data_IF_937541180518
#
_entry.id   IF_937541180518
#
_cell.length_a   1.000
_cell.length_b   1.000
_cell.length_c   1.000
_cell.angle_alpha   90.00
_cell.angle_beta   90.00
_cell.angle_gamma   90.00
#
_symmetry.space_group_name_H-M   'P 1'
#
loop_
_entity.id
_entity.type
_entity.pdbx_description
1 polymer ?
#
# COMPACT_ATOMS: atom_id res chain seq x y z
N UNK A 1 1.13 19.11 -2.12
CA UNK A 1 0.47 19.76 -1.10
C UNK A 1 -0.71 19.75 -0.14
N UNK A 2 -0.39 20.08 1.09
CA UNK A 2 -1.46 19.76 1.74
C UNK A 2 -1.86 21.02 2.98
N UNK A 3 -2.82 21.79 3.15
CA UNK A 3 -2.94 22.79 3.70
C UNK A 3 -3.23 22.66 5.54
N UNK A 4 -3.62 21.38 5.30
CA UNK A 4 -3.85 21.06 6.91
C UNK A 4 -1.95 20.69 7.46
N UNK A 5 -1.39 20.20 6.87
CA UNK A 5 0.24 19.77 6.82
C UNK A 5 0.68 21.23 7.65
N UNK A 6 0.57 22.16 6.54
CA UNK A 6 0.93 23.28 7.14
C UNK A 6 0.83 24.24 7.80
N UNK A 7 -0.59 24.24 7.92
CA UNK A 7 -1.63 24.87 8.97
C UNK A 7 -0.39 23.89 10.61
N UNK A 8 -1.22 22.55 10.66
CA UNK A 8 -0.39 22.13 12.13
C UNK A 8 1.21 22.48 12.27
N UNK A 9 1.81 22.46 11.31
CA UNK A 9 3.51 22.90 11.25
C UNK A 9 3.98 21.60 11.04
N UNK A 10 3.87 20.77 10.36
CA UNK A 10 4.18 19.49 10.48
C UNK A 10 5.16 19.35 9.27
N UNK A 11 6.67 19.10 9.32
CA UNK A 11 7.57 18.79 8.29
C UNK A 11 7.62 17.58 7.27
N UNK A 12 7.71 17.66 6.58
CA UNK A 12 8.48 16.17 5.47
C UNK A 12 10.41 16.43 5.85
N UNK A 13 10.32 15.07 5.55
CA UNK A 13 11.64 14.76 5.84
C UNK A 13 11.88 13.86 4.44
N UNK A 14 12.68 14.57 3.66
CA UNK A 14 13.31 14.00 2.54
C UNK A 14 13.84 12.93 2.65
N UNK A 15 13.30 11.45 1.74
CA UNK A 15 13.94 10.11 1.53
C UNK A 15 14.89 10.05 0.12
N UNK A 16 15.20 10.93 0.21
CA UNK A 16 16.31 10.84 -1.02
C UNK A 16 15.76 10.99 -2.53
N UNK A 17 14.56 10.59 -2.92
CA UNK A 17 14.22 10.22 -3.91
C UNK A 17 13.63 11.75 -4.91
N UNK A 18 13.86 11.92 -5.68
CA UNK A 18 13.20 13.11 -6.12
C UNK A 18 13.86 13.53 -7.55
N UNK A 19 12.76 13.53 -8.76
CA UNK A 19 12.61 13.83 -10.16
C UNK A 19 11.36 13.96 -10.80
N UNK A 20 11.59 14.77 -11.76
CA UNK A 20 10.53 15.79 -12.80
C UNK A 20 10.35 14.58 -13.38
N UNK A 21 8.72 14.38 -13.92
CA UNK A 21 8.56 13.60 -15.15
C UNK A 21 6.95 14.03 -15.40
N UNK A 22 6.88 14.32 -17.13
CA UNK A 22 6.15 14.80 -17.74
C UNK A 22 5.36 13.51 -18.05
N UNK A 23 3.34 14.22 -17.67
CA UNK A 23 2.64 13.05 -17.97
C UNK A 23 1.50 13.81 -19.10
N UNK A 24 1.54 12.91 -19.92
CA UNK A 24 0.64 13.06 -21.21
C UNK A 24 0.11 12.21 -21.00
N UNK A 25 -1.80 12.69 -21.13
CA UNK A 25 -3.06 11.45 -20.91
C UNK A 25 -3.66 11.89 -22.51
N UNK A 26 -3.61 11.08 -23.20
CA UNK A 26 -4.16 10.82 -24.28
C UNK A 26 -5.62 10.44 -24.91
N UNK A 27 -6.57 10.48 -25.60
CA UNK A 27 -7.82 9.86 -26.23
C UNK A 27 -7.13 9.04 -27.55
N UNK A 28 -7.19 8.09 -27.76
CA UNK A 28 -7.57 7.33 -28.95
C UNK A 28 -8.91 7.44 -30.18
N UNK A 29 -8.80 8.14 -31.15
CA UNK A 29 -9.40 8.40 -31.81
C UNK A 29 -10.43 7.06 -32.43
N UNK A 30 -9.14 5.81 -32.47
CA UNK A 30 -9.19 4.13 -33.07
C UNK A 30 -8.74 3.16 -32.15
N UNK A 31 -9.21 2.23 -31.70
CA UNK A 31 -8.47 1.45 -31.00
C UNK A 31 -6.97 0.96 -31.88
N UNK A 32 -6.15 1.16 -30.98
CA UNK A 32 -4.77 0.44 -31.64
C UNK A 32 -4.58 -1.04 -30.62
N UNK A 33 -4.57 -1.90 -31.54
CA UNK A 33 -4.02 -3.45 -30.94
C UNK A 33 -2.61 -3.63 -30.67
N UNK A 34 -2.34 -2.58 -31.59
CA UNK A 34 -0.39 -3.15 -31.61
C UNK A 34 -0.15 -2.14 -30.01
N UNK A 35 -0.59 -1.21 -29.20
CA UNK A 35 -0.65 -1.24 -27.91
C UNK A 35 -0.59 -1.98 -27.02
N UNK A 36 0.24 -1.80 -26.07
CA UNK A 36 0.17 -3.36 -25.04
C UNK A 36 -1.34 -2.86 -24.29
N UNK A 37 -2.07 -4.38 -23.86
CA UNK A 37 -2.93 -4.03 -22.79
C UNK A 37 -2.92 -4.14 -21.27
N UNK A 38 -1.76 -3.73 -21.01
CA UNK A 38 -1.30 -3.38 -19.77
C UNK A 38 -0.38 -2.61 -19.40
N UNK A 39 -0.25 -1.67 -18.25
CA UNK A 39 0.67 -0.95 -17.99
C UNK A 39 2.44 -1.39 -17.99
N UNK A 40 3.28 -1.09 -18.89
CA UNK A 40 4.48 -0.82 -19.13
C UNK A 40 5.66 0.16 -18.81
N UNK A 41 6.27 -0.61 -17.93
CA UNK A 41 8.01 0.39 -17.41
C UNK A 41 8.93 0.17 -18.68
N UNK A 42 8.99 1.16 -19.92
CA UNK A 42 10.37 0.89 -20.19
C UNK A 42 11.79 1.76 -19.47
N UNK A 43 12.63 0.84 -19.25
CA UNK A 43 13.13 1.38 -19.07
C UNK A 43 15.16 1.84 -19.64
N UNK A 44 14.31 2.68 -20.31
CA UNK A 44 15.54 3.15 -21.56
C UNK A 44 16.45 4.28 -20.70
N UNK A 45 17.98 3.94 -20.46
CA UNK A 45 18.81 4.94 -19.66
C UNK A 45 18.73 6.54 -19.87
N UNK A 46 18.35 6.56 -21.21
CA UNK A 46 18.43 7.90 -22.14
C UNK A 46 16.98 8.64 -21.95
N UNK A 47 16.32 7.76 -21.35
CA UNK A 47 14.74 8.76 -21.33
C UNK A 47 13.91 7.07 -20.94
N UNK A 48 13.53 7.03 -19.21
CA UNK A 48 12.94 6.27 -18.68
C UNK A 48 11.51 6.76 -19.00
N UNK A 49 10.69 5.73 -18.95
CA UNK A 49 8.87 6.04 -19.94
C UNK A 49 8.05 5.03 -19.25
N UNK A 50 6.73 5.18 -18.42
CA UNK A 50 5.79 4.32 -18.72
C UNK A 50 4.94 4.57 -19.30
N UNK A 51 4.49 3.24 -19.96
CA UNK A 51 3.22 3.40 -20.50
C UNK A 51 2.09 3.11 -19.75
N UNK A 52 0.60 3.68 -19.31
CA UNK A 52 -0.16 3.03 -19.12
C UNK A 52 -1.54 2.98 -19.41
N UNK A 53 -1.84 1.76 -19.31
CA UNK A 53 -3.42 1.46 -20.36
C UNK A 53 -4.12 1.55 -19.09
N UNK A 54 -4.93 2.42 -19.52
CA UNK A 54 -5.93 3.47 -19.09
C UNK A 54 -7.50 2.88 -19.07
N UNK A 55 -8.61 3.44 -18.31
CA UNK A 55 -9.88 2.79 -19.22
C UNK A 55 -10.64 3.00 -20.46
N UNK A 56 -10.98 2.02 -21.56
CA UNK A 56 -11.82 2.71 -22.56
C UNK A 56 -10.39 3.31 -23.52
N UNK A 57 -10.41 4.39 -24.27
CA UNK A 57 -9.57 4.78 -25.28
C UNK A 57 -8.43 5.72 -24.64
N UNK A 58 -8.63 5.98 -23.16
CA UNK A 58 -7.80 6.57 -22.08
C UNK A 58 -6.37 5.82 -22.70
N UNK A 59 -5.08 6.63 -22.96
CA UNK A 59 -3.84 6.27 -22.20
C UNK A 59 -3.19 7.45 -21.92
N UNK A 60 -2.33 6.84 -21.10
CA UNK A 60 -1.04 7.62 -20.49
C UNK A 60 0.08 7.27 -20.50
N UNK A 61 1.26 8.29 -20.96
CA UNK A 61 2.86 8.30 -21.39
C UNK A 61 3.21 9.09 -20.14
N UNK A 62 4.40 8.35 -19.37
CA UNK A 62 4.60 9.27 -18.48
C UNK A 62 6.50 9.26 -19.10
N UNK A 63 7.13 9.97 -18.47
CA UNK A 63 8.83 10.22 -19.42
C UNK A 63 9.14 11.08 -18.03
N UNK A 64 10.64 10.71 -17.51
CA UNK A 64 11.76 11.49 -17.13
C UNK A 64 11.86 12.53 -17.80
N UNK A 65 11.76 13.65 -17.64
CA UNK A 65 12.72 15.12 -17.35
C UNK A 65 14.00 15.04 -16.67
N UNK A 66 14.85 14.97 -17.83
CA UNK A 66 16.65 16.05 -16.95
C UNK A 66 16.46 16.96 -16.82
N UNK A 67 17.50 17.30 -15.40
CA UNK A 67 17.69 18.41 -14.82
C UNK A 67 17.98 19.69 -15.92
N UNK A 68 18.85 19.14 -16.97
CA UNK A 68 19.06 20.47 -18.36
C UNK A 68 17.94 20.97 -19.12
N UNK A 69 16.60 19.77 -19.20
CA UNK A 69 15.80 20.43 -19.74
C UNK A 69 14.56 21.21 -19.64
N UNK A 70 14.28 22.47 -20.08
CA UNK A 70 13.19 23.14 -20.17
C UNK A 70 12.14 22.69 -19.88
N UNK A 71 11.00 22.84 -18.62
CA UNK A 71 9.96 22.30 -18.71
C UNK A 71 8.75 22.68 -19.95
N UNK A 72 9.17 24.29 -20.28
CA UNK A 72 8.28 24.31 -20.97
C UNK A 72 8.72 23.72 -22.99
N UNK A 73 9.58 23.68 -23.09
CA UNK A 73 10.46 22.90 -23.94
C UNK A 73 9.56 21.43 -24.04
N UNK A 74 9.88 20.71 -22.94
CA UNK A 74 9.20 19.57 -22.62
C UNK A 74 7.48 19.22 -23.00
N UNK A 75 6.93 20.34 -22.45
CA UNK A 75 4.86 20.43 -22.81
C UNK A 75 5.31 21.06 -24.24
N UNK A 76 6.35 21.27 -25.06
CA UNK A 76 5.63 21.55 -26.26
C UNK A 76 5.00 20.27 -27.02
N UNK A 77 3.70 20.65 -27.91
CA UNK A 77 3.28 19.40 -28.70
C UNK A 77 4.24 19.35 -29.26
N UNK A 78 5.01 19.63 -30.37
CA UNK A 78 5.92 19.44 -31.14
C UNK A 78 6.98 18.12 -30.55
N UNK A 79 7.50 18.49 -29.00
CA UNK A 79 8.60 17.65 -28.21
C UNK A 79 7.65 16.25 -27.72
N UNK A 80 6.26 16.15 -27.60
CA UNK A 80 5.44 15.14 -27.05
C UNK A 80 5.78 14.35 -28.19
N UNK A 81 4.96 14.58 -29.32
CA UNK A 81 4.51 13.68 -30.78
C UNK A 81 5.87 13.31 -31.12
N UNK A 82 6.72 14.09 -30.95
CA UNK A 82 8.33 13.30 -31.26
C UNK A 82 8.79 12.11 -29.93
N UNK A 83 8.45 12.47 -28.93
CA UNK A 83 8.38 11.17 -28.07
C UNK A 83 7.35 10.19 -27.90
N UNK A 84 6.52 10.83 -28.67
CA UNK A 84 4.71 9.43 -29.11
C UNK A 84 5.53 8.81 -30.41
N UNK A 85 6.27 9.35 -31.18
CA UNK A 85 6.78 9.07 -32.53
C UNK A 85 6.50 7.47 -32.46
N UNK A 86 7.06 6.36 -31.87
CA UNK A 86 7.72 5.04 -31.73
C UNK A 86 5.86 4.19 -31.65
N UNK A 87 5.17 4.68 -31.18
CA UNK A 87 3.61 4.58 -30.61
C UNK A 87 2.56 5.27 -31.30
N UNK A 88 2.48 6.18 -31.72
CA UNK A 88 1.46 6.87 -31.98
C UNK A 88 2.00 8.12 -32.80
N UNK A 89 0.89 8.56 -33.68
CA UNK A 89 0.71 9.75 -34.69
C UNK A 89 0.00 10.88 -34.08
N UNK A 90 0.13 12.37 -34.53
CA UNK A 90 -0.69 13.26 -33.91
C UNK A 90 -2.46 12.66 -34.34
N UNK A 91 -2.55 12.13 -35.80
CA UNK A 91 -3.33 11.80 -36.23
C UNK A 91 -4.59 9.89 -35.42
N UNK A 92 -3.57 10.13 -34.40
CA UNK A 92 -4.25 8.87 -34.20
C UNK A 92 -4.97 9.06 -32.74
N UNK A 93 -4.67 10.27 -31.73
CA UNK A 93 -5.16 10.78 -30.81
C UNK A 93 -5.44 12.09 -30.41
N UNK A 94 -6.10 12.29 -29.91
CA UNK A 94 -6.69 13.65 -29.15
C UNK A 94 -5.38 13.61 -28.19
N UNK A 95 -4.35 14.46 -27.98
CA UNK A 95 -4.12 15.11 -26.62
C UNK A 95 -5.10 16.08 -25.56
N UNK A 96 -5.74 15.19 -24.54
CA UNK A 96 -6.61 15.49 -23.69
C UNK A 96 -5.35 16.13 -22.13
N UNK A 97 -4.68 16.13 -21.82
CA UNK A 97 -3.62 16.58 -20.64
C UNK A 97 -2.26 16.55 -21.03
N UNK A 98 -1.51 17.60 -20.59
CA UNK A 98 -0.30 17.56 -20.56
C UNK A 98 0.34 18.07 -19.15
N UNK A 99 1.01 17.89 -18.78
CA UNK A 99 1.67 18.30 -16.99
C UNK A 99 3.26 17.84 -16.61
N UNK A 100 3.39 18.55 -15.57
CA UNK A 100 4.79 18.09 -15.01
C UNK A 100 4.65 17.61 -13.66
N UNK A 101 4.64 16.89 -13.18
CA UNK A 101 5.01 15.94 -11.94
C UNK A 101 6.03 16.04 -11.39
N UNK A 102 6.18 16.22 -10.12
CA UNK A 102 7.75 16.11 -9.66
C UNK A 102 7.52 14.92 -7.97
N UNK A 103 8.10 13.85 -8.37
CA UNK A 103 8.14 12.23 -7.62
C UNK A 103 8.89 12.96 -6.33
N UNK A 104 8.44 12.38 -5.44
CA UNK A 104 9.35 12.73 -4.54
C UNK A 104 8.98 11.48 -3.18
N UNK A 105 9.96 10.58 -2.13
CA UNK A 105 9.91 10.45 -1.28
C UNK A 105 10.17 11.17 0.16
N UNK A 106 9.03 11.77 0.66
CA UNK A 106 9.05 11.96 1.85
C UNK A 106 7.65 11.52 2.71
N UNK A 107 7.89 11.72 4.00
CA UNK A 107 7.43 11.67 5.30
C UNK A 107 7.15 12.37 5.80
N UNK A 108 5.99 13.14 6.35
CA UNK A 108 6.11 14.05 7.77
C UNK A 108 6.71 13.51 8.89
N UNK A 109 6.95 14.24 9.64
CA UNK A 109 7.65 14.09 11.12
C UNK A 109 6.79 13.57 11.86
N UNK A 110 5.36 14.50 12.41
CA UNK A 110 4.52 14.47 12.55
C UNK A 110 3.43 14.39 12.03
N UNK A 111 2.41 13.06 12.37
CA UNK A 111 1.09 12.79 11.74
C UNK A 111 -0.31 13.37 12.61
N UNK A 112 0.11 14.32 13.80
CA UNK A 112 -0.78 14.55 14.70
C UNK A 112 -0.53 15.74 15.59
N UNK A 113 -1.44 16.41 16.08
CA UNK A 113 -1.78 17.76 16.27
C UNK A 113 -2.83 18.07 17.19
N UNK A 114 -2.96 17.76 18.34
CA UNK A 114 -4.02 18.11 18.84
C UNK A 114 -5.32 17.08 18.54
N UNK A 115 -6.07 17.20 17.94
CA UNK A 115 -7.53 16.13 17.44
C UNK A 115 -7.24 16.19 15.43
N UNK A 116 -6.33 17.06 15.02
CA UNK A 116 -5.97 16.89 13.84
C UNK A 116 -4.70 15.76 13.52
N UNK A 117 -5.25 14.99 12.34
CA UNK A 117 -4.57 13.86 11.78
C UNK A 117 -4.45 14.07 10.79
N UNK A 118 -3.03 13.48 9.97
CA UNK A 118 -2.70 13.46 8.55
C UNK A 118 -2.86 11.67 8.53
N UNK A 119 -3.22 12.02 7.03
CA UNK A 119 -3.41 10.52 6.18
C UNK A 119 -3.04 10.75 4.71
N UNK A 120 -2.16 9.55 4.01
CA UNK A 120 -2.11 9.52 2.57
C UNK A 120 -0.94 10.86 2.09
N UNK A 121 -1.68 10.89 1.33
CA UNK A 121 -0.25 12.13 0.29
C UNK A 121 -0.09 13.26 1.73
N UNK A 122 -0.91 13.73 2.54
CA UNK A 122 -0.31 14.56 3.33
C UNK A 122 0.17 14.06 4.57
N UNK A 123 0.42 13.15 4.77
CA UNK A 123 0.91 12.45 6.06
C UNK A 123 2.70 11.86 5.46
N UNK A 124 2.63 11.79 3.81
CA UNK A 124 3.78 10.83 2.97
C UNK A 124 3.79 10.87 1.61
N UNK A 125 4.13 10.94 1.00
CA UNK A 125 4.94 10.76 -0.25
C UNK A 125 5.90 9.86 -0.67
N UNK A 126 5.09 9.40 -2.26
CA UNK A 126 5.73 7.88 -2.60
C UNK A 126 6.14 8.12 -4.24
N UNK A 127 7.10 7.96 -5.38
CA UNK A 127 7.09 7.89 -6.47
C UNK A 127 5.80 6.51 -6.75
N UNK A 128 5.53 6.77 -7.84
CA UNK A 128 4.83 5.75 -8.38
C UNK A 128 5.00 4.65 -8.79
N UNK A 129 6.20 4.43 -9.33
CA UNK A 129 6.68 2.88 -9.56
C UNK A 129 6.09 1.64 -9.31
N UNK A 130 5.47 1.53 -8.20
CA UNK A 130 4.68 0.44 -7.61
C UNK A 130 3.23 0.54 -7.75
N UNK A 131 2.67 1.72 -7.92
CA UNK A 131 1.13 1.97 -7.68
C UNK A 131 0.59 1.61 -6.07
N UNK A 132 1.32 2.31 -4.91
CA UNK A 132 1.42 2.05 -3.62
C UNK A 132 0.37 3.12 -3.22
N UNK A 133 0.57 4.27 -3.28
CA UNK A 133 0.21 5.82 -2.84
C UNK A 133 -1.00 5.62 -2.19
N UNK A 134 -1.83 5.51 -3.65
CA UNK A 134 -3.00 5.41 -3.06
C UNK A 134 -3.93 4.32 -2.41
N UNK A 135 -3.39 3.38 -2.28
CA UNK A 135 -3.08 1.38 -1.17
C UNK A 135 -2.57 2.23 -0.08
N UNK A 136 -1.81 3.05 0.17
CA UNK A 136 -1.23 3.72 1.50
C UNK A 136 -1.76 4.48 2.19
N UNK A 137 -2.67 5.08 1.51
CA UNK A 137 -3.69 6.16 2.07
C UNK A 137 -4.89 5.53 2.66
N UNK A 138 -5.46 4.23 2.05
CA UNK A 138 -6.48 3.00 2.44
C UNK A 138 -6.40 2.85 3.62
N UNK A 139 -5.01 2.47 3.90
CA UNK A 139 -4.62 1.56 5.02
C UNK A 139 -4.09 2.73 6.17
N UNK A 140 -3.65 3.80 5.97
CA UNK A 140 -3.69 5.07 6.62
C UNK A 140 -5.10 5.16 7.37
N UNK A 141 -6.16 5.23 6.78
CA UNK A 141 -7.84 5.61 6.69
C UNK A 141 -8.85 4.40 7.63
N UNK A 142 -8.30 3.27 7.36
CA UNK A 142 -8.71 1.85 7.99
C UNK A 142 -8.52 1.80 9.29
N UNK A 143 -6.99 2.06 9.47
CA UNK A 143 -6.16 2.18 10.74
C UNK A 143 -6.47 3.07 11.84
N UNK A 144 -6.68 4.35 11.11
CA UNK A 144 -7.48 5.45 11.95
C UNK A 144 -8.50 5.63 12.26
N UNK A 145 -9.93 4.98 11.37
CA UNK A 145 -11.13 5.40 11.26
C UNK A 145 -11.34 4.39 12.47
N UNK A 146 -10.97 3.00 12.56
CA UNK A 146 -11.54 2.19 13.67
C UNK A 146 -11.32 2.64 15.03
N UNK A 147 -9.94 3.22 15.04
CA UNK A 147 -9.31 3.94 16.30
C UNK A 147 -10.33 4.93 16.98
N UNK A 148 -10.75 5.99 15.90
CA UNK A 148 -11.73 7.15 16.14
C UNK A 148 -12.72 6.72 16.77
N UNK A 149 -13.39 5.92 16.06
CA UNK A 149 -14.81 5.32 16.17
C UNK A 149 -14.51 3.94 17.49
N UNK A 150 -13.90 3.79 17.66
CA UNK A 150 -13.75 3.01 19.11
C UNK A 150 -13.78 4.19 20.10
N UNK A 151 -12.80 4.97 20.67
CA UNK A 151 -12.33 6.02 21.16
C UNK A 151 -13.61 6.83 21.27
N UNK A 152 -14.13 7.36 20.65
CA UNK A 152 -15.83 7.74 20.28
C UNK A 152 -16.79 7.08 21.13
N UNK A 153 -16.61 5.80 21.06
CA UNK A 153 -18.03 5.00 21.58
C UNK A 153 -17.85 4.53 22.69
N UNK A 154 -16.43 4.33 23.10
CA UNK A 154 -15.94 3.74 24.48
C UNK A 154 -15.35 4.73 25.53
N UNK A 155 -15.29 6.40 25.41
CA UNK A 155 -14.67 7.17 26.32
C UNK A 155 -13.58 6.93 26.62
N UNK A 156 -12.87 6.41 25.47
CA UNK A 156 -11.39 5.53 25.60
C UNK A 156 -10.09 7.28 25.70
N UNK A 157 -9.27 6.45 26.47
CA UNK A 157 -8.01 7.92 26.37
C UNK A 157 -7.43 7.57 24.85
N UNK A 158 -6.71 8.91 24.56
CA UNK A 158 -6.51 9.16 23.69
C UNK A 158 -5.15 8.22 23.68
N UNK A 159 -4.53 7.53 23.94
CA UNK A 159 -3.44 6.40 24.36
C UNK A 159 -3.94 5.63 22.80
N UNK A 160 -4.46 4.73 22.14
CA UNK A 160 -4.84 4.15 20.90
C UNK A 160 -5.00 5.24 20.07
N UNK A 161 -5.25 6.32 19.92
CA UNK A 161 -5.20 7.24 18.80
C UNK A 161 -3.85 7.63 18.66
N UNK A 162 -2.60 7.69 19.53
CA UNK A 162 -1.35 7.60 19.46
C UNK A 162 -0.29 6.45 19.21
N UNK A 163 -1.19 5.11 18.84
CA UNK A 163 -0.41 4.07 17.82
C UNK A 163 -0.70 4.57 16.78
N UNK A 164 -1.68 5.09 16.04
CA UNK A 164 -1.72 5.01 14.54
C UNK A 164 -0.11 5.63 13.96
N UNK A 165 0.21 6.73 14.09
CA UNK A 165 1.22 7.32 13.63
C UNK A 165 2.51 6.13 13.63
N UNK A 166 2.90 5.55 14.83
CA UNK A 166 4.15 4.62 15.27
C UNK A 166 3.61 3.73 14.63
N UNK A 167 2.43 2.61 14.27
CA UNK A 167 2.13 1.84 13.33
C UNK A 167 2.31 2.00 11.86
N UNK A 168 1.74 2.87 11.58
CA UNK A 168 1.78 3.40 9.89
C UNK A 168 3.16 4.11 9.95
N UNK A 169 3.47 4.97 10.42
CA UNK A 169 4.51 5.12 10.01
C UNK A 169 5.74 3.98 9.25
N UNK A 170 6.28 3.32 9.97
CA UNK A 170 7.37 2.12 9.68
C UNK A 170 6.97 1.45 8.61
N UNK A 171 5.81 1.33 8.36
CA UNK A 171 5.20 0.30 7.50
C UNK A 171 5.26 1.33 6.04
N UNK A 172 4.44 2.78 5.94
CA UNK A 172 4.75 3.23 4.86
C UNK A 172 6.14 3.84 4.59
N UNK A 173 7.29 3.78 5.40
CA UNK A 173 8.70 4.18 5.45
C UNK A 173 8.92 3.06 4.39
N UNK A 174 8.99 1.82 4.80
CA UNK A 174 9.01 0.81 3.92
C UNK A 174 8.66 0.65 2.94
N UNK A 175 7.20 1.01 2.51
CA UNK A 175 6.96 1.21 0.68
C UNK A 175 7.52 2.24 -0.03
N UNK A 176 7.62 3.18 0.86
CA UNK A 176 8.35 5.10 0.18
C UNK A 176 9.74 4.25 -0.65
N UNK A 177 10.79 3.47 0.57
CA UNK A 177 12.28 3.27 0.28
C UNK A 177 11.96 2.06 -1.12
N UNK A 178 11.27 1.08 -1.09
CA UNK A 178 11.19 0.13 -2.06
C UNK A 178 11.02 0.88 -2.66
N UNK A 179 9.85 1.76 -3.34
CA UNK A 179 9.59 2.48 -4.49
C UNK A 179 10.57 3.68 -4.83
N UNK A 180 11.45 4.15 -4.10
CA UNK A 180 12.21 4.43 -4.41
C UNK A 180 13.15 3.80 -5.07
N UNK A 181 13.71 3.07 -4.84
CA UNK A 181 14.77 1.78 -5.17
C UNK A 181 14.16 1.28 -6.38
N UNK A 182 12.82 0.97 -6.73
CA UNK A 182 12.22 1.10 -8.38
C UNK A 182 12.42 1.99 -8.95
N UNK A 183 12.63 3.20 -8.97
CA UNK A 183 12.78 4.17 -9.46
C UNK A 183 13.85 4.39 -10.02
N UNK A 184 15.22 4.18 -9.14
CA UNK A 184 16.41 4.36 -8.83
C UNK A 184 17.19 3.06 -10.15
N UNK A 185 16.18 1.99 -10.00
CA UNK A 185 16.19 0.59 -10.88
C UNK A 185 15.97 0.92 -12.48
N UNK A 186 14.62 2.03 -12.61
CA UNK A 186 14.33 1.83 -13.57
C UNK A 186 15.14 3.24 -14.36
N UNK A 187 15.63 3.95 -13.55
CA UNK A 187 17.16 4.81 -14.25
C UNK A 187 18.20 4.15 -14.29
N UNK A 188 18.54 3.23 -13.94
CA UNK A 188 19.62 2.77 -13.99
C UNK A 188 19.65 1.56 -15.15
N UNK A 189 18.63 1.06 -15.53
CA UNK A 189 18.89 -0.23 -16.06
C UNK A 189 19.46 0.18 -17.65
N UNK A 190 20.85 -0.32 -17.68
CA UNK A 190 21.65 0.58 -18.78
C UNK A 190 23.12 0.03 -17.99
N UNK A 191 22.89 0.29 -17.19
CA UNK A 191 24.37 0.07 -15.84
C UNK A 191 24.18 -1.02 -15.69
N UNK A 192 25.47 -1.66 -16.16
CA UNK A 192 25.41 -3.47 -15.36
C UNK A 192 25.93 -3.45 -13.72
N UNK A 193 24.90 -3.59 -13.03
CA UNK A 193 24.87 -4.32 -11.49
C UNK A 193 23.73 -3.55 -10.87
N UNK A 194 22.40 -4.56 -10.96
CA UNK A 194 21.61 -4.58 -10.10
C UNK A 194 21.10 -5.79 -9.43
N UNK A 195 21.82 -6.05 -8.04
CA UNK A 195 21.30 -6.93 -7.18
C UNK A 195 20.06 -6.95 -6.93
N UNK A 196 18.86 -7.76 -7.74
CA UNK A 196 17.84 -7.73 -6.41
C UNK A 196 17.08 -9.12 -7.08
N UNK A 197 16.16 -9.85 -6.47
CA UNK A 197 15.71 -10.84 -6.59
C UNK A 197 14.04 -10.49 -8.05
N UNK A 198 14.67 -10.49 -8.93
CA UNK A 198 13.54 -10.14 -9.95
C UNK A 198 13.46 -11.38 -10.89
N UNK A 199 12.57 -12.02 -10.68
CA UNK A 199 11.75 -13.76 -11.73
C UNK A 199 11.60 -13.06 -12.87
N UNK A 200 12.07 -14.31 -14.10
CA UNK A 200 12.07 -13.71 -15.22
C UNK A 200 11.08 -14.20 -15.39
N UNK A 201 10.14 -13.86 -16.36
CA UNK A 201 9.08 -14.44 -16.59
C UNK A 201 8.99 -15.25 -18.42
N UNK A 202 8.52 -15.81 -18.82
CA UNK A 202 8.95 -16.47 -20.22
C UNK A 202 9.51 -16.16 -21.09
N UNK A 203 8.44 -14.57 -21.40
CA UNK A 203 8.45 -14.17 -21.94
C UNK A 203 9.59 -12.59 -22.27
N UNK A 204 10.08 -12.98 -21.15
CA UNK A 204 12.20 -12.00 -20.81
C UNK A 204 11.51 -10.85 -19.79
N UNK A 205 9.64 -11.05 -19.27
CA UNK A 205 9.73 -9.57 -18.69
C UNK A 205 10.25 -10.04 -17.26
N UNK A 206 10.58 -9.17 -16.36
CA UNK A 206 10.71 -9.22 -14.75
C UNK A 206 9.36 -8.94 -14.53
N UNK A 207 9.32 -9.86 -13.16
CA UNK A 207 8.32 -9.32 -12.27
C UNK A 207 9.21 -8.89 -10.98
N UNK A 208 8.35 -7.90 -10.13
CA UNK A 208 8.96 -8.12 -8.56
C UNK A 208 8.04 -8.29 -7.70
N UNK A 209 8.49 -9.40 -6.84
CA UNK A 209 6.89 -9.65 -5.74
C UNK A 209 6.77 -8.22 -4.80
N UNK A 210 5.02 -8.21 -4.29
CA UNK A 210 4.39 -7.46 -4.01
C UNK A 210 4.92 -7.30 -2.38
N UNK A 211 5.41 -6.70 -1.75
CA UNK A 211 6.14 -6.41 -0.34
C UNK A 211 4.53 -6.21 0.46
N UNK A 212 4.94 -6.90 1.80
CA UNK A 212 3.66 -6.41 2.92
C UNK A 212 4.31 -6.67 4.28
N UNK A 213 4.95 -5.11 3.87
CA UNK A 213 5.02 -4.60 5.55
C UNK A 213 4.72 -4.90 6.74
N UNK A 214 5.02 -5.30 7.77
CA UNK A 214 4.29 -5.67 8.81
C UNK A 214 4.41 -3.66 9.85
N UNK A 215 2.88 -3.50 10.46
CA UNK A 215 2.92 -2.40 11.62
C UNK A 215 3.70 -2.14 12.35
N UNK A 216 4.41 -1.15 12.17
CA UNK A 216 5.31 -0.51 13.36
C UNK A 216 4.95 -0.92 15.26
N UNK A 217 5.62 -0.34 15.85
CA UNK A 217 5.53 -0.26 17.78
C UNK A 217 3.79 0.17 17.64
N UNK A 218 3.07 -0.17 18.35
CA UNK A 218 1.66 0.05 18.32
C UNK A 218 1.20 -1.24 19.22
N UNK A 219 -0.02 -1.69 19.09
CA UNK A 219 -1.07 -2.66 19.58
C UNK A 219 -0.35 -4.13 19.54
N UNK A 220 -0.62 -4.86 20.93
CA UNK A 220 -0.11 -6.20 20.55
C UNK A 220 1.72 -5.77 21.41
N UNK A 221 2.07 -7.42 21.44
CA UNK A 221 3.34 -7.57 21.95
C UNK A 221 4.36 -7.50 20.18
N UNK A 222 5.67 -6.81 20.49
CA UNK A 222 6.34 -7.17 19.52
C UNK A 222 6.97 -8.35 19.42
N UNK A 223 7.15 -9.11 20.21
CA UNK A 223 7.66 -10.88 20.42
C UNK A 223 6.98 -11.38 19.60
N UNK A 224 5.35 -11.37 19.20
CA UNK A 224 4.14 -11.97 18.22
C UNK A 224 5.10 -11.58 17.22
N UNK A 225 5.55 -12.66 16.41
CA UNK A 225 6.21 -13.15 14.90
C UNK A 225 5.18 -12.40 14.01
N UNK A 226 3.81 -12.99 14.40
CA UNK A 226 2.57 -12.97 13.32
C UNK A 226 1.92 -11.42 13.80
N UNK A 227 2.32 -10.35 14.81
CA UNK A 227 1.89 -9.30 15.20
C UNK A 227 1.70 -8.45 13.52
N UNK A 228 1.09 -7.63 13.77
CA UNK A 228 1.52 -6.44 12.64
C UNK A 228 1.30 -6.54 11.60
N UNK A 229 1.48 -7.98 10.88
CA UNK A 229 1.03 -8.92 9.40
C UNK A 229 -0.33 -8.10 9.19
N UNK A 230 -0.26 -8.26 7.85
CA UNK A 230 -1.66 -8.30 7.09
C UNK A 230 -2.35 -9.61 7.43
N UNK A 231 -3.69 -10.15 7.61
CA UNK A 231 -4.84 -10.87 7.77
C UNK A 231 -4.53 -11.45 6.37
N UNK A 232 -4.68 -12.23 5.93
CA UNK A 232 -5.25 -12.71 4.60
C UNK A 232 -6.87 -13.00 4.74
N UNK A 233 -7.02 -12.37 3.28
CA UNK A 233 -8.49 -12.57 2.72
C UNK A 233 -9.16 -14.06 2.21
N UNK A 234 -10.14 -15.15 3.13
CA UNK A 234 -10.60 -15.89 3.13
C UNK A 234 -12.02 -16.51 1.99
N UNK A 235 -11.89 -16.78 1.46
CA UNK A 235 -13.89 -17.55 1.30
C UNK A 235 -14.44 -18.07 2.55
N UNK A 236 -15.52 -17.81 3.20
CA UNK A 236 -16.06 -18.74 4.05
C UNK A 236 -17.75 -19.21 3.42
N UNK A 237 -18.24 -19.87 4.31
CA UNK A 237 -19.18 -20.64 3.66
C UNK A 237 -20.12 -20.04 3.02
N UNK A 238 -20.97 -20.39 1.98
CA UNK A 238 -21.80 -19.70 0.88
C UNK A 238 -20.90 -18.80 0.29
N UNK A 239 -20.18 -18.60 0.05
CA UNK A 239 -18.92 -17.68 -1.20
C UNK A 239 -19.06 -16.41 -0.80
N UNK A 240 -19.37 -15.97 0.97
CA UNK A 240 -19.07 -14.68 1.49
C UNK A 240 -17.60 -14.66 1.47
N UNK A 241 -17.08 -13.58 1.62
CA UNK A 241 -15.81 -13.16 2.02
C UNK A 241 -15.87 -12.88 3.60
N UNK A 242 -14.28 -13.51 4.00
CA UNK A 242 -14.18 -12.79 5.27
C UNK A 242 -14.27 -11.82 5.88
N UNK A 243 -14.19 -10.68 4.95
CA UNK A 243 -14.66 -9.17 5.51
C UNK A 243 -15.87 -8.71 4.89
N UNK A 244 -16.76 -9.82 5.08
CA UNK A 244 -18.16 -9.56 5.46
C UNK A 244 -18.34 -10.09 7.23
N UNK A 245 -17.47 -9.81 7.51
CA UNK A 245 -17.60 -10.82 9.45
C UNK A 245 -17.14 -9.52 9.98
N UNK A 246 -16.16 -8.74 9.35
CA UNK A 246 -15.34 -7.88 10.30
C UNK A 246 -16.46 -6.56 9.80
N UNK A 247 -16.14 -6.04 11.11
CA UNK A 247 -17.03 -5.00 11.76
C UNK A 247 -15.88 -3.95 12.95
N UNK A 248 -16.31 -3.40 13.16
CA UNK A 248 -15.48 -1.95 14.37
C UNK A 248 -14.93 -2.59 15.12
N UNK A 249 -15.29 -3.82 15.58
CA UNK A 249 -14.80 -4.97 16.28
C UNK A 249 -13.67 -6.32 15.99
N UNK A 250 -13.03 -6.16 16.80
CA UNK A 250 -11.88 -7.71 16.17
C UNK A 250 -12.64 -8.61 16.38
N UNK A 251 -11.61 -9.63 15.39
CA UNK A 251 -12.06 -11.04 15.21
C UNK A 251 -10.94 -11.52 15.81
N UNK A 252 -11.92 -12.91 16.27
CA UNK A 252 -11.40 -14.14 17.10
C UNK A 252 -11.32 -15.10 16.20
N UNK A 253 -10.33 -15.65 15.88
CA UNK A 253 -9.99 -16.26 14.79
C UNK A 253 -9.15 -18.21 15.27
N UNK A 254 -10.05 -18.84 14.82
CA UNK A 254 -9.60 -20.20 15.39
C UNK A 254 -8.94 -21.27 14.90
N UNK A 255 -8.09 -22.04 15.06
CA UNK A 255 -7.97 -23.59 14.58
C UNK A 255 -9.02 -24.47 15.08
N UNK A 256 -8.79 -25.12 14.01
CA UNK A 256 -9.83 -26.57 14.45
C UNK A 256 -9.55 -27.37 15.92
N UNK A 257 -8.90 -26.97 16.75
CA UNK A 257 -7.90 -27.69 18.01
C UNK A 257 -8.45 -27.11 19.10
N UNK A 258 -8.84 -25.81 18.78
CA UNK A 258 -9.62 -25.01 19.83
C UNK A 258 -11.26 -25.48 20.22
N UNK A 259 -11.44 -26.02 20.80
CA UNK A 259 -13.03 -26.36 21.40
C UNK A 259 -14.03 -24.96 21.33
N UNK A 260 -14.44 -24.62 20.71
CA UNK A 260 -15.39 -22.90 20.47
C UNK A 260 -16.62 -22.80 21.49
N UNK A 261 -16.27 -23.07 22.77
CA UNK A 261 -16.93 -23.26 24.38
C UNK A 261 -16.64 -21.41 25.20
N UNK A 262 -16.13 -20.88 24.21
CA UNK A 262 -16.28 -19.17 24.60
C UNK A 262 -16.86 -18.57 24.51
N UNK A 263 -17.64 -18.10 25.42
CA UNK A 263 -18.46 -17.03 25.71
C UNK A 263 -17.81 -16.15 25.82
N UNK A 264 -17.45 -15.45 24.69
CA UNK A 264 -16.03 -14.27 24.50
C UNK A 264 -17.10 -12.95 23.72
N UNK A 265 -16.79 -12.31 24.02
CA UNK A 265 -17.44 -10.43 23.89
C UNK A 265 -17.03 -9.89 22.54
N UNK A 266 -16.51 -11.23 21.71
CA UNK A 266 -15.42 -10.76 20.55
C UNK A 266 -16.63 -12.46 19.75
N UNK A 267 -16.43 -11.80 18.65
CA UNK A 267 -16.96 -12.32 17.47
C UNK A 267 -15.85 -13.74 17.11
N UNK A 268 -16.52 -14.77 16.60
CA UNK A 268 -15.55 -15.79 15.90
C UNK A 268 -14.95 -16.55 15.26
N UNK A 269 -14.44 -17.48 14.22
CA UNK A 269 -14.59 -17.97 12.96
C UNK A 269 -13.89 -18.90 13.52
N UNK A 270 -14.45 -20.16 13.37
CA UNK A 270 -13.39 -21.40 13.00
C UNK A 270 -12.63 -21.94 11.68
N UNK A 271 -11.65 -22.27 11.76
CA UNK A 271 -10.95 -22.97 10.72
C UNK A 271 -11.98 -23.92 10.15
N UNK A 272 -12.39 -24.64 10.77
CA UNK A 272 -13.19 -26.33 10.67
C UNK A 272 -13.87 -25.98 9.41
N UNK A 273 -13.52 -26.85 8.81
CA UNK A 273 -13.82 -27.27 6.90
C UNK A 273 -13.74 -25.89 5.78
N UNK A 274 -12.41 -25.17 6.54
CA UNK A 274 -11.71 -24.69 5.63
C UNK A 274 -10.34 -24.64 5.38
N UNK A 275 -10.00 -25.27 4.49
CA UNK A 275 -8.32 -25.45 3.98
C UNK A 275 -7.66 -24.84 4.29
N UNK A 276 -7.85 -23.47 2.99
CA UNK A 276 -6.31 -22.57 3.48
C UNK A 276 -6.79 -22.00 4.63
N UNK A 277 -7.11 -21.63 5.47
CA UNK A 277 -7.58 -21.11 6.88
C UNK A 277 -6.61 -22.16 7.55
N UNK A 278 -6.94 -23.62 7.74
CA UNK A 278 -5.86 -24.67 8.59
C UNK A 278 -4.34 -23.93 7.99
N UNK A 279 -4.14 -24.55 6.83
CA UNK A 279 -2.89 -24.31 5.58
C UNK A 279 -2.05 -23.09 6.70
N UNK A 280 -3.08 -21.52 6.66
CA UNK A 280 -2.40 -20.29 7.26
C UNK A 280 -2.13 -20.68 8.31
N UNK A 281 -3.37 -21.54 9.44
CA UNK A 281 -2.58 -21.54 10.92
C UNK A 281 -1.53 -22.76 11.30
N UNK A 282 -1.10 -23.53 10.49
CA UNK A 282 0.00 -24.34 10.07
C UNK A 282 1.41 -23.83 9.72
N UNK A 283 0.89 -22.59 8.71
CA UNK A 283 2.68 -21.97 8.34
C UNK A 283 2.46 -20.96 8.89
N UNK A 284 1.53 -20.10 10.03
CA UNK A 284 1.74 -19.13 11.00
C UNK A 284 2.03 -19.54 12.24
N UNK A 285 2.39 -21.05 12.39
CA UNK A 285 2.62 -21.59 13.57
C UNK A 285 1.63 -21.13 14.97
N UNK A 286 0.39 -21.10 14.71
CA UNK A 286 -0.67 -20.52 15.55
C UNK A 286 -1.83 -21.28 15.45
N UNK A 287 -2.37 -20.91 16.97
CA UNK A 287 -3.95 -22.00 16.97
C UNK A 287 -5.06 -20.99 17.30
N UNK A 288 -4.85 -20.11 17.31
CA UNK A 288 -5.80 -19.00 17.61
C UNK A 288 -5.16 -17.22 17.06
N UNK A 289 -5.87 -16.61 16.48
CA UNK A 289 -5.46 -15.26 16.29
C UNK A 289 -6.54 -14.06 16.35
N UNK A 290 -6.40 -13.13 16.71
CA UNK A 290 -6.84 -11.66 16.86
C UNK A 290 -6.68 -11.13 15.79
N UNK A 291 -7.74 -10.55 15.12
CA UNK A 291 -7.42 -9.52 13.73
C UNK A 291 -8.08 -8.74 14.33
N UNK A 292 -7.69 -6.94 14.02
CA UNK A 292 -8.20 -6.09 14.00
C UNK A 292 -9.19 -5.35 12.80
N UNK A 293 -10.08 -4.39 13.29
CA UNK A 293 -10.77 -4.09 12.22
C UNK A 293 -10.38 -3.32 10.97
N UNK A 294 -9.23 -3.07 10.94
CA UNK A 294 -8.27 -3.38 9.62
C UNK A 294 -7.26 -4.10 9.10
N UNK A 295 -7.53 -5.53 9.60
CA UNK A 295 -7.41 -6.74 8.90
C UNK A 295 -6.23 -6.63 9.49
N UNK A 296 -5.18 -6.17 9.88
CA UNK A 296 -4.24 -6.23 10.61
C UNK A 296 -3.72 -7.55 12.00
N UNK A 297 -3.33 -8.60 12.07
CA UNK A 297 -3.25 -9.32 13.15
C UNK A 297 -2.59 -8.61 14.38
N UNK A 298 -3.72 -8.50 15.48
CA UNK A 298 -3.46 -7.94 16.89
C UNK A 298 -2.22 -8.95 17.47
N UNK A 299 -2.18 -10.01 17.70
CA UNK A 299 -1.58 -11.31 18.28
C UNK A 299 -2.28 -12.45 17.89
N UNK A 300 -1.03 -13.34 18.34
CA UNK A 300 -1.53 -14.99 18.11
C UNK A 300 -1.16 -15.32 19.10
N UNK A 301 -1.91 -16.65 19.09
CA UNK A 301 -1.45 -17.67 20.46
C UNK A 301 -1.18 -19.65 19.78
N UNK A 302 0.06 -19.83 20.12
CA UNK A 302 0.62 -21.19 19.70
C UNK A 302 -0.25 -22.05 20.19
N UNK A 303 -0.40 -22.09 21.51
CA UNK A 303 -0.84 -23.43 22.00
C UNK A 303 -2.54 -23.28 22.53
N UNK A 304 -3.06 -24.35 22.66
CA UNK A 304 -4.48 -24.69 22.75
C UNK A 304 -4.20 -24.14 24.59
N UNK A 305 -3.44 -25.19 25.19
CA UNK A 305 -3.07 -24.74 26.77
C UNK A 305 -3.07 -23.64 27.46
N UNK A 306 -2.36 -22.47 26.80
CA UNK A 306 -2.45 -21.33 27.05
C UNK A 306 -3.45 -20.40 26.25
N UNK A 307 -4.22 -20.74 25.69
CA UNK A 307 -5.34 -19.77 24.81
C UNK A 307 -6.46 -19.10 25.92
N UNK A 308 -6.67 -19.78 27.15
CA UNK A 308 -7.67 -18.53 27.84
C UNK A 308 -6.75 -17.14 28.48
N UNK A 309 -5.23 -18.04 28.94
CA UNK A 309 -4.56 -16.75 29.22
C UNK A 309 -4.53 -15.51 28.27
N UNK A 310 -3.99 -15.85 27.31
CA UNK A 310 -3.85 -15.19 25.92
C UNK A 310 -5.40 -14.32 25.97
N UNK A 311 -6.33 -14.83 25.67
CA UNK A 311 -7.11 -13.93 25.77
C UNK A 311 -7.74 -13.12 26.36
N UNK A 312 -7.65 -13.06 27.75
CA UNK A 312 -7.58 -12.63 29.03
C UNK A 312 -6.84 -11.27 28.83
N UNK A 313 -5.73 -11.69 28.60
CA UNK A 313 -4.84 -10.64 28.26
C UNK A 313 -4.77 -9.51 27.32
N UNK A 314 -5.19 -10.18 26.10
CA UNK A 314 -5.18 -9.12 24.88
C UNK A 314 -6.44 -8.46 24.55
N UNK A 315 -7.77 -9.01 25.33
CA UNK A 315 -8.86 -8.49 26.07
C UNK A 315 -8.94 -6.80 26.76
N UNK A 316 -8.21 -7.34 27.17
CA UNK A 316 -7.79 -5.97 28.50
C UNK A 316 -7.03 -4.91 27.01
N UNK A 317 -6.23 -4.95 26.20
CA UNK A 317 -6.11 -3.84 25.71
C UNK A 317 -7.44 -2.88 24.85
N UNK A 318 -8.38 -4.32 24.73
CA UNK A 318 -9.65 -3.76 23.63
C UNK A 318 -10.78 -3.54 24.60
N UNK A 319 -10.43 -3.49 25.25
CA UNK A 319 -11.57 -3.58 26.66
C UNK A 319 -11.85 -2.41 27.98
#
# INVERSE_FOLDING_TARGET
NSTIREKIKAKFQNLGFTQKWAVVDLILKKDKKELPDRTIQYSNPRRPATYCRNVGKRRRWEFAIHDTESEKKVLSNSYIWNFLKPWLKPSDAFMERKTIYTFQSAISKNWKKGRVFLAGDAAHLMPPFMGQGMCAGIRDASNLSWKIAYCLKNNHSDKLLKTYQSERYSNVKEYIKTTAKMGEFVNAVGTSNITGKVSSAPDGQKSMKSIKPKLGKGLGKIQDKNRGKIFPQFKIRNGKSLDDKFSLKPILILSKEIKNNISSKLNSIQSKNNKDLEKFFKNSNSKAIIVRPDRFILSSCKSVKGFKSYLNKNLSILV
#
